data_IF_217890139983
#
_entry.id   IF_217890139983
#
_cell.length_a   1.000
_cell.length_b   1.000
_cell.length_c   1.000
_cell.angle_alpha   90.00
_cell.angle_beta   90.00
_cell.angle_gamma   90.00
#
_symmetry.space_group_name_H-M   'P 1'
#
loop_
_entity.id
_entity.type
_entity.pdbx_description
1 polymer ?
#
# COMPACT_ATOMS: atom_id res chain seq x y z
N UNK A 1 -2.53 -4.94 -17.89
CA UNK A 1 -0.89 -4.37 -16.30
C UNK A 1 -0.73 -3.28 -17.03
N UNK A 2 -1.74 -2.28 -16.58
CA UNK A 2 -1.71 -0.60 -16.17
C UNK A 2 -2.38 0.09 -15.72
N UNK A 3 -2.29 -0.02 -14.36
CA UNK A 3 -2.96 0.65 -13.56
C UNK A 3 -2.36 1.25 -11.62
N UNK A 4 -1.40 0.54 -11.54
CA UNK A 4 -0.74 0.26 -10.04
C UNK A 4 -0.29 1.58 -10.02
N UNK A 5 0.43 2.39 -11.06
CA UNK A 5 1.35 3.09 -10.82
C UNK A 5 0.55 4.68 -10.89
N UNK A 6 -0.39 5.12 -11.70
CA UNK A 6 -1.39 5.80 -11.79
C UNK A 6 -2.32 6.20 -10.66
N UNK A 7 -2.88 5.29 -9.55
CA UNK A 7 -3.41 5.20 -8.23
C UNK A 7 -2.75 5.78 -7.43
N UNK A 8 -1.17 5.69 -7.10
CA UNK A 8 -0.31 5.82 -6.24
C UNK A 8 0.06 7.49 -6.66
N UNK A 9 -0.17 7.47 -7.64
CA UNK A 9 0.30 9.37 -7.96
C UNK A 9 -1.05 10.22 -7.81
N UNK A 10 -2.17 9.57 -7.26
CA UNK A 10 -3.41 10.14 -6.72
C UNK A 10 -3.60 10.01 -5.27
N UNK A 11 -3.46 9.51 -4.73
CA UNK A 11 -2.73 9.00 -3.35
C UNK A 11 -2.08 9.98 -2.41
N UNK A 12 -0.97 10.21 -3.16
CA UNK A 12 -0.27 11.26 -2.31
C UNK A 12 -0.11 12.75 -2.89
N UNK A 13 -1.48 13.61 -4.26
CA UNK A 13 -1.68 14.53 -4.72
C UNK A 13 -1.55 15.46 -3.43
N UNK A 14 -0.99 16.72 -3.71
CA UNK A 14 -1.33 17.66 -2.18
C UNK A 14 -0.29 17.25 -1.10
N UNK A 15 0.04 16.41 -0.84
CA UNK A 15 1.11 16.40 0.25
C UNK A 15 2.44 16.58 -0.22
N UNK A 16 3.17 17.40 1.03
CA UNK A 16 4.60 17.82 0.43
C UNK A 16 5.21 16.65 0.88
N UNK A 17 6.51 17.24 0.28
CA UNK A 17 7.88 16.10 0.21
C UNK A 17 8.38 16.30 1.80
N UNK A 18 8.14 17.00 2.57
CA UNK A 18 8.45 16.97 3.54
C UNK A 18 7.44 16.10 4.25
N UNK A 19 6.60 15.59 4.04
CA UNK A 19 5.69 15.20 5.03
C UNK A 19 5.93 13.67 4.64
N UNK A 20 5.93 13.66 3.27
CA UNK A 20 6.43 12.26 2.88
C UNK A 20 7.73 11.80 3.65
N UNK A 21 8.93 12.48 3.10
CA UNK A 21 9.77 11.62 4.04
C UNK A 21 9.73 11.61 5.72
N UNK A 22 9.11 12.15 6.30
CA UNK A 22 8.81 12.01 7.70
C UNK A 22 8.26 11.12 8.14
N UNK A 23 6.86 10.64 6.84
CA UNK A 23 6.47 9.80 7.34
C UNK A 23 6.75 8.15 6.92
N UNK A 24 7.75 8.50 5.93
CA UNK A 24 8.62 7.49 5.23
C UNK A 24 9.93 7.22 5.58
N UNK A 25 10.57 7.04 6.98
CA UNK A 25 11.91 7.13 7.18
C UNK A 25 12.88 6.41 6.93
N UNK A 26 12.12 4.53 6.87
CA UNK A 26 12.46 3.62 6.68
C UNK A 26 12.11 2.87 5.35
N UNK A 27 12.90 2.06 4.55
CA UNK A 27 11.91 1.06 3.30
C UNK A 27 10.61 0.20 4.29
N UNK A 28 11.03 -0.44 5.38
CA UNK A 28 10.11 -0.88 6.20
C UNK A 28 9.10 0.07 6.35
N UNK A 29 8.67 1.43 6.40
CA UNK A 29 7.50 2.01 6.67
C UNK A 29 6.81 2.27 5.53
N UNK A 30 7.81 2.38 4.32
CA UNK A 30 6.88 2.38 3.06
C UNK A 30 6.13 0.75 2.68
N UNK A 31 7.01 -0.32 2.99
CA UNK A 31 6.27 -1.83 2.71
C UNK A 31 5.50 -2.03 3.68
N UNK A 32 5.71 -1.47 5.18
CA UNK A 32 4.13 -1.90 6.10
C UNK A 32 2.89 -0.89 5.13
N UNK A 33 2.82 0.16 5.05
CA UNK A 33 2.06 1.02 4.66
C UNK A 33 1.10 0.61 3.04
N UNK A 34 2.44 0.18 1.96
CA UNK A 34 1.77 -0.73 0.70
C UNK A 34 1.12 -1.92 1.13
N UNK A 35 1.85 -2.80 2.01
CA UNK A 35 1.32 -4.34 2.40
C UNK A 35 -0.62 -3.53 3.05
N UNK A 36 -0.80 -2.70 4.23
CA UNK A 36 -1.76 -2.66 4.65
C UNK A 36 -3.03 -1.86 3.37
N UNK A 37 -2.44 -1.14 2.61
CA UNK A 37 -2.93 -0.65 1.83
C UNK A 37 -3.54 -1.57 0.48
N UNK A 38 -2.69 -2.84 0.38
CA UNK A 38 -2.89 -3.30 -0.63
C UNK A 38 -4.00 -4.67 -0.11
N UNK A 39 -3.66 -4.60 1.27
CA UNK A 39 -4.75 -5.91 1.59
C UNK A 39 -5.69 -5.64 3.06
N UNK A 40 -5.62 -4.10 2.34
CA UNK A 40 -7.00 -3.61 3.76
C UNK A 40 -8.46 -4.21 3.43
N UNK A 41 -8.96 -4.61 2.66
CA UNK A 41 -9.79 -5.77 2.27
C UNK A 41 -9.69 -7.40 2.66
N UNK A 42 -8.22 -7.50 2.95
CA UNK A 42 -8.08 -9.31 3.26
C UNK A 42 -7.29 -9.50 1.72
N UNK A 43 -6.18 -10.66 1.96
CA UNK A 43 -5.58 -11.41 0.87
C UNK A 43 -6.25 -12.72 0.28
N UNK A 44 -6.93 -12.08 -1.00
CA UNK A 44 -7.28 -13.70 -1.55
C UNK A 44 -6.79 -14.54 -2.92
N UNK A 45 -6.22 -15.03 -2.18
CA UNK A 45 -5.10 -16.02 -2.74
C UNK A 45 -5.71 -16.45 -4.20
N UNK A 46 -5.01 -16.00 -5.48
CA UNK A 46 -5.53 -16.70 -6.93
C UNK A 46 -5.46 -17.99 -7.21
N UNK A 47 -4.72 -18.19 -6.41
CA UNK A 47 -4.70 -19.77 -6.55
C UNK A 47 -5.49 -21.13 -6.33
N UNK A 48 -6.25 -20.68 -4.24
CA UNK A 48 -6.98 -21.41 -4.09
C UNK A 48 -8.13 -21.10 -3.54
N UNK A 49 -8.40 -19.22 -4.01
CA UNK A 49 -9.37 -18.11 -3.88
C UNK A 49 -9.78 -18.21 -1.74
N UNK A 50 -8.94 -18.57 -0.96
CA UNK A 50 -9.27 -18.07 0.23
C UNK A 50 -9.01 -16.96 0.44
N UNK A 51 -9.77 -16.11 1.13
CA UNK A 51 -9.74 -14.91 1.45
C UNK A 51 -8.61 -15.06 2.96
N UNK A 52 -8.05 -14.35 3.21
CA UNK A 52 -7.39 -14.67 4.68
C UNK A 52 -7.28 -12.82 5.13
N UNK A 53 -7.67 -13.06 6.17
CA UNK A 53 -7.43 -11.40 6.81
C UNK A 53 -5.66 -11.44 7.10
N UNK A 54 -4.71 -10.66 6.69
CA UNK A 54 -4.05 -10.66 7.36
C UNK A 54 -4.06 -9.07 8.48
N UNK A 55 -3.88 -9.36 9.62
CA UNK A 55 -3.92 -8.85 10.76
C UNK A 55 -2.55 -8.00 11.08
N UNK A 56 -2.37 -7.65 10.50
CA UNK A 56 -1.22 -6.69 11.10
C UNK A 56 -1.66 -5.46 12.30
#
# INVERSE_FOLDING_TARGET
MHSENEYVMELFKGQSLLEFTERFKTDLDCEEYLASLKWEDGYCCRKCGQKRFLWI
#
